data_IF_986749140957
#
_entry.id   IF_986749140957
#
_cell.length_a   1.000
_cell.length_b   1.000
_cell.length_c   1.000
_cell.angle_alpha   90.00
_cell.angle_beta   90.00
_cell.angle_gamma   90.00
#
_symmetry.space_group_name_H-M   'P 1'
#
loop_
_entity.id
_entity.type
_entity.pdbx_description
1 polymer ?
#
# COMPACT_ATOMS: atom_id res chain seq x y z
N UNK A 1 0.81 -39.39 29.80
CA UNK A 1 -0.42 -39.24 28.47
C UNK A 1 -1.11 -38.11 29.09
N UNK A 2 -1.41 -37.15 28.51
CA UNK A 2 -2.72 -36.30 28.84
C UNK A 2 -3.29 -36.21 28.06
N UNK A 3 -4.53 -35.84 28.36
CA UNK A 3 -6.03 -35.89 27.44
C UNK A 3 -6.66 -34.31 27.91
N UNK A 4 -6.77 -33.90 26.51
CA UNK A 4 -7.91 -32.34 26.12
C UNK A 4 -8.89 -32.35 25.66
N UNK A 5 -10.13 -32.49 25.74
CA UNK A 5 -11.71 -31.95 25.49
C UNK A 5 -11.53 -31.02 24.29
N UNK A 6 -12.50 -31.01 23.57
CA UNK A 6 -12.43 -29.85 22.55
C UNK A 6 -12.65 -28.67 23.16
N UNK A 7 -13.59 -28.53 24.20
CA UNK A 7 -14.09 -27.38 24.67
C UNK A 7 -13.04 -26.37 25.28
N UNK A 8 -11.97 -27.36 25.99
CA UNK A 8 -10.99 -26.71 25.99
C UNK A 8 -9.41 -25.88 25.49
N UNK A 9 -10.16 -25.86 24.06
CA UNK A 9 -9.18 -25.59 22.90
C UNK A 9 -10.05 -24.29 22.07
N UNK A 10 -8.88 -23.12 22.39
CA UNK A 10 -9.55 -21.96 21.78
C UNK A 10 -9.40 -22.12 20.30
N UNK A 11 -8.90 -22.16 19.51
CA UNK A 11 -8.79 -22.15 17.95
C UNK A 11 -9.70 -23.30 17.56
N UNK A 12 -10.57 -22.71 16.75
CA UNK A 12 -11.40 -23.17 16.08
C UNK A 12 -11.30 -24.75 15.43
N UNK A 13 -9.92 -24.67 14.28
CA UNK A 13 -9.92 -25.48 13.69
C UNK A 13 -8.84 -27.07 14.55
N UNK A 14 -8.21 -26.56 15.11
CA UNK A 14 -7.46 -27.47 16.15
C UNK A 14 -8.45 -27.83 17.16
N UNK A 15 -9.65 -26.92 17.43
CA UNK A 15 -10.66 -27.77 18.56
C UNK A 15 -11.81 -28.80 17.39
N UNK A 16 -11.32 -28.53 16.21
CA UNK A 16 -12.34 -29.77 15.20
C UNK A 16 -11.41 -31.27 15.76
N UNK A 17 -9.95 -31.02 15.38
CA UNK A 17 -9.23 -31.48 14.80
C UNK A 17 -9.25 -32.68 16.51
N UNK A 18 -9.55 -31.77 17.27
CA UNK A 18 -9.41 -32.44 18.88
C UNK A 18 -10.74 -33.40 19.13
N UNK A 19 -12.02 -32.57 18.44
CA UNK A 19 -12.86 -33.36 18.58
C UNK A 19 -13.17 -34.76 17.83
N UNK A 20 -12.15 -34.51 16.17
CA UNK A 20 -12.16 -35.75 15.37
C UNK A 20 -11.30 -36.90 16.31
N UNK A 21 -10.42 -36.65 16.96
CA UNK A 21 -9.67 -37.63 18.15
C UNK A 21 -9.86 -37.95 18.57
N UNK A 22 -10.74 -37.08 19.46
CA UNK A 22 -11.40 -37.61 20.80
C UNK A 22 -11.93 -38.74 20.97
N UNK A 23 -11.36 -39.87 21.78
CA UNK A 23 -12.12 -41.32 22.30
C UNK A 23 -12.48 -41.35 23.77
N UNK A 24 -13.97 -41.32 23.90
CA UNK A 24 -14.91 -42.20 24.81
C UNK A 24 -14.46 -42.21 25.91
N UNK A 25 -13.43 -42.95 25.82
CA UNK A 25 -12.22 -43.42 27.21
C UNK A 25 -11.53 -42.66 27.82
N UNK A 26 -11.22 -41.76 27.10
CA UNK A 26 -10.65 -40.44 27.83
C UNK A 26 -11.06 -39.41 28.37
N UNK A 27 -10.92 -38.85 29.44
CA UNK A 27 -11.48 -37.71 29.98
C UNK A 27 -10.25 -36.66 30.50
N UNK A 28 -10.45 -35.32 29.81
CA UNK A 28 -10.00 -34.41 30.00
C UNK A 28 -9.74 -34.11 31.10
N UNK A 29 -8.73 -33.98 31.29
CA UNK A 29 -7.75 -33.67 32.48
C UNK A 29 -7.67 -31.72 33.05
N UNK A 30 -8.45 -31.21 32.17
CA UNK A 30 -8.28 -29.69 32.18
C UNK A 30 -9.75 -29.04 32.17
N UNK A 31 -10.60 -29.88 32.76
CA UNK A 31 -11.96 -29.09 33.14
C UNK A 31 -12.70 -30.75 33.62
N UNK A 32 -13.68 -30.00 34.79
CA UNK A 32 -14.80 -31.27 35.36
C UNK A 32 -16.04 -31.52 34.19
N UNK A 33 -15.91 -31.45 32.96
CA UNK A 33 -17.31 -31.54 31.93
C UNK A 33 -17.18 -33.09 31.44
N UNK A 34 -16.40 -33.74 31.99
CA UNK A 34 -16.20 -35.71 31.53
C UNK A 34 -16.67 -35.55 30.24
N UNK A 35 -16.13 -34.75 29.17
CA UNK A 35 -16.05 -34.84 27.86
C UNK A 35 -15.36 -36.00 27.49
N UNK A 36 -15.33 -36.39 26.23
CA UNK A 36 -14.63 -37.21 25.05
C UNK A 36 -13.27 -36.72 25.02
N UNK A 37 -12.21 -36.81 25.14
CA UNK A 37 -10.65 -36.53 24.74
C UNK A 37 -9.84 -36.84 23.93
N UNK A 38 -8.98 -35.93 23.56
CA UNK A 38 -7.79 -36.69 22.49
C UNK A 38 -6.54 -36.34 23.38
N UNK A 39 -5.34 -37.34 23.13
CA UNK A 39 -4.44 -36.80 23.62
C UNK A 39 -3.18 -35.74 23.32
N UNK A 40 -2.93 -35.18 24.08
CA UNK A 40 -2.20 -33.63 23.86
C UNK A 40 -1.03 -33.82 23.02
N UNK A 41 -0.15 -35.25 22.63
CA UNK A 41 0.59 -35.63 21.69
C UNK A 41 0.35 -35.03 20.55
N UNK A 42 -0.69 -34.99 20.09
CA UNK A 42 -1.39 -34.88 18.66
C UNK A 42 -1.24 -33.34 18.44
N UNK A 43 -1.43 -32.59 19.76
CA UNK A 43 -2.25 -31.43 19.59
C UNK A 43 -0.16 -31.26 19.43
N UNK A 44 0.52 -31.71 20.04
CA UNK A 44 1.86 -30.74 19.64
C UNK A 44 2.47 -30.95 18.90
N UNK A 45 2.56 -32.12 18.33
CA UNK A 45 2.72 -32.66 16.57
C UNK A 45 1.99 -31.35 15.97
N UNK A 46 0.57 -30.84 15.82
CA UNK A 46 0.01 -29.58 14.90
C UNK A 46 0.79 -28.70 15.33
N UNK A 47 1.22 -27.95 16.70
CA UNK A 47 1.83 -27.37 17.10
C UNK A 47 3.44 -27.28 15.96
N UNK A 48 4.06 -28.36 16.77
CA UNK A 48 5.38 -27.90 15.42
C UNK A 48 5.51 -28.00 14.19
N UNK A 49 4.74 -28.47 13.33
CA UNK A 49 3.66 -28.44 11.83
C UNK A 49 3.37 -26.62 12.26
N UNK A 50 2.64 -26.05 12.62
CA UNK A 50 2.58 -24.23 12.14
C UNK A 50 3.88 -24.19 12.95
N UNK A 51 4.68 -24.34 13.50
CA UNK A 51 6.08 -23.87 13.77
C UNK A 51 7.09 -23.71 13.09
N UNK A 52 7.11 -24.64 12.78
CA UNK A 52 8.09 -24.93 11.32
C UNK A 52 7.83 -24.41 9.71
N UNK A 53 6.08 -24.33 10.00
CA UNK A 53 5.41 -23.56 8.48
C UNK A 53 5.53 -22.61 8.53
N UNK A 54 5.39 -21.43 9.45
CA UNK A 54 4.71 -20.48 9.75
C UNK A 54 5.97 -19.52 10.48
N UNK A 55 6.64 -19.68 11.47
CA UNK A 55 7.44 -19.25 12.37
C UNK A 55 9.50 -19.62 12.53
N UNK A 56 9.78 -18.89 12.54
CA UNK A 56 11.62 -18.71 12.48
C UNK A 56 11.86 -18.07 14.29
N UNK A 57 13.29 -18.56 14.29
CA UNK A 57 13.70 -17.99 15.58
C UNK A 57 14.03 -16.89 15.78
N UNK A 58 13.62 -15.94 16.98
CA UNK A 58 13.85 -14.06 16.64
C UNK A 58 15.49 -14.54 16.52
N UNK A 59 16.49 -13.62 15.66
CA UNK A 59 17.38 -13.65 15.85
C UNK A 59 18.59 -12.71 17.71
N UNK A 60 19.63 -13.83 17.22
CA UNK A 60 20.55 -13.01 18.70
C UNK A 60 19.22 -12.99 19.77
N UNK A 61 18.40 -13.90 20.14
CA UNK A 61 17.79 -13.69 21.43
C UNK A 61 18.13 -13.18 22.88
N UNK A 62 19.54 -14.04 23.36
CA UNK A 62 20.09 -13.66 24.06
C UNK A 62 20.80 -12.62 23.94
N UNK A 63 21.68 -12.26 23.48
CA UNK A 63 22.42 -11.08 22.92
C UNK A 63 21.21 -9.49 23.45
N UNK A 64 19.96 -9.58 22.71
CA UNK A 64 19.13 -8.68 22.91
C UNK A 64 18.81 -8.46 24.44
N UNK A 65 18.42 -9.27 25.03
CA UNK A 65 17.81 -9.96 26.81
C UNK A 65 19.30 -9.44 27.58
N UNK A 66 20.18 -9.81 27.33
CA UNK A 66 21.87 -9.57 28.11
C UNK A 66 21.82 -7.73 28.00
N UNK A 67 21.47 -7.13 26.90
CA UNK A 67 21.80 -5.52 26.61
C UNK A 67 20.17 -5.10 27.05
N UNK A 68 19.25 -5.94 27.92
CA UNK A 68 17.97 -5.03 28.69
C UNK A 68 16.96 -4.62 27.52
N UNK A 69 16.83 -5.78 26.23
CA UNK A 69 15.86 -5.54 25.34
C UNK A 69 15.12 -6.78 25.04
N UNK A 70 13.71 -6.56 25.06
CA UNK A 70 13.08 -7.52 24.68
C UNK A 70 13.27 -7.92 23.47
N UNK A 71 13.42 -9.44 22.98
CA UNK A 71 13.25 -9.77 21.51
C UNK A 71 11.81 -9.48 20.96
N UNK A 72 12.26 -10.13 19.27
CA UNK A 72 11.27 -9.96 18.49
C UNK A 72 10.04 -10.93 18.67
N UNK A 73 9.15 -10.69 18.47
CA UNK A 73 8.13 -12.14 18.84
C UNK A 73 7.75 -12.51 20.07
N UNK A 74 7.68 -14.00 20.72
CA UNK A 74 7.16 -14.09 21.71
C UNK A 74 7.51 -15.59 21.89
N UNK A 75 8.00 -15.91 23.00
CA UNK A 75 8.77 -17.06 23.85
C UNK A 75 7.54 -18.48 23.34
N UNK A 76 8.30 -19.58 23.58
CA UNK A 76 7.85 -20.51 23.39
C UNK A 76 6.07 -21.06 23.79
N UNK A 77 6.28 -20.68 25.52
CA UNK A 77 4.87 -20.96 25.95
C UNK A 77 3.96 -19.87 25.56
N UNK A 78 4.19 -18.36 25.27
CA UNK A 78 3.35 -17.45 25.16
C UNK A 78 2.92 -17.95 23.38
N UNK A 79 3.80 -18.20 22.62
CA UNK A 79 3.33 -18.77 21.28
C UNK A 79 2.50 -19.70 21.12
N UNK A 80 2.45 -20.75 21.80
CA UNK A 80 1.57 -21.80 22.01
C UNK A 80 0.23 -21.23 22.64
N UNK A 81 0.58 -20.59 23.22
CA UNK A 81 -1.17 -20.03 24.35
C UNK A 81 -1.77 -19.04 23.62
N UNK A 82 -1.07 -18.31 22.54
CA UNK A 82 -1.55 -17.86 21.49
C UNK A 82 -2.14 -18.58 20.13
N UNK A 83 -1.92 -19.35 19.96
CA UNK A 83 -1.62 -20.07 18.68
C UNK A 83 -3.11 -21.19 19.33
N UNK A 84 -2.98 -21.69 20.28
CA UNK A 84 -4.21 -22.39 20.91
C UNK A 84 -5.44 -22.33 21.46
N UNK A 85 -5.25 -21.43 22.48
CA UNK A 85 -6.02 -20.66 23.16
C UNK A 85 -6.29 -21.61 24.43
N UNK A 86 -5.55 -22.50 24.89
CA UNK A 86 -6.16 -23.24 26.07
C UNK A 86 -5.48 -22.80 26.96
N UNK A 87 -5.86 -24.12 28.17
CA UNK A 87 -5.66 -23.55 29.63
C UNK A 87 -4.15 -23.71 29.58
N UNK A 88 -3.46 -22.62 30.75
CA UNK A 88 -2.38 -22.23 30.82
C UNK A 88 -1.42 -24.16 31.05
N UNK A 89 -2.60 -24.71 32.22
CA UNK A 89 -1.33 -26.43 32.21
C UNK A 89 -1.52 -27.22 30.79
N UNK A 90 -2.42 -27.10 30.13
CA UNK A 90 -2.03 -27.77 28.93
C UNK A 90 -1.21 -27.18 28.02
N UNK A 91 -1.00 -25.89 28.03
CA UNK A 91 0.18 -25.51 27.08
C UNK A 91 1.65 -26.10 28.06
N UNK A 92 1.58 -25.91 28.98
CA UNK A 92 3.06 -26.50 29.59
C UNK A 92 3.29 -27.90 29.32
N UNK A 93 2.54 -28.45 29.66
CA UNK A 93 2.39 -30.21 28.90
C UNK A 93 2.65 -30.15 26.84
N UNK A 94 2.28 -29.00 26.27
CA UNK A 94 2.62 -29.37 25.15
C UNK A 94 3.91 -28.61 24.98
N UNK A 95 4.44 -27.87 25.84
CA UNK A 95 6.00 -27.02 25.53
C UNK A 95 6.45 -28.34 26.02
N UNK A 96 6.52 -29.48 26.69
CA UNK A 96 7.25 -30.48 27.48
C UNK A 96 7.25 -31.42 26.41
N UNK A 97 6.41 -31.83 25.10
CA UNK A 97 5.76 -32.56 24.54
C UNK A 97 6.91 -32.07 23.20
N UNK A 98 7.10 -30.79 22.93
CA UNK A 98 7.70 -29.63 21.99
C UNK A 98 9.19 -30.10 22.25
N UNK A 99 9.36 -29.71 23.67
CA UNK A 99 10.98 -29.74 24.06
C UNK A 99 11.52 -31.55 24.00
N UNK A 100 10.66 -32.54 24.35
CA UNK A 100 11.37 -33.84 24.10
C UNK A 100 11.02 -34.06 22.66
N UNK A 101 10.47 -33.58 21.52
CA UNK A 101 10.37 -33.87 20.45
C UNK A 101 11.88 -33.33 19.58
N UNK A 102 12.39 -32.06 20.11
CA UNK A 102 13.45 -31.19 19.93
C UNK A 102 14.80 -31.57 20.33
N UNK A 103 15.03 -32.33 21.23
CA UNK A 103 15.84 -33.20 21.92
C UNK A 103 16.60 -34.45 21.22
N UNK A 104 17.42 -34.30 20.53
CA UNK A 104 18.04 -35.56 20.14
C UNK A 104 19.16 -36.26 20.88
N UNK A 105 18.44 -37.12 21.44
CA UNK A 105 19.10 -38.47 22.53
C UNK A 105 20.30 -38.41 21.95
N UNK A 106 20.99 -38.63 20.60
CA UNK A 106 22.31 -39.02 20.17
C UNK A 106 23.27 -37.60 20.62
N UNK A 107 22.88 -36.65 20.16
CA UNK A 107 24.11 -36.03 20.25
C UNK A 107 24.01 -34.91 21.96
N UNK A 108 22.62 -35.30 22.67
CA UNK A 108 22.62 -34.69 23.96
C UNK A 108 22.46 -33.06 23.73
N UNK A 109 21.84 -32.78 22.39
CA UNK A 109 21.33 -31.91 21.85
C UNK A 109 20.09 -31.36 22.40
N UNK A 110 19.09 -29.74 21.70
CA UNK A 110 18.04 -29.73 21.42
C UNK A 110 18.43 -28.81 20.64
N UNK A 111 17.43 -29.03 19.51
CA UNK A 111 17.23 -28.32 18.10
C UNK A 111 17.67 -26.62 18.39
N UNK A 112 17.08 -26.46 19.52
CA UNK A 112 16.89 -24.99 20.04
C UNK A 112 17.99 -24.38 21.23
N UNK A 113 18.87 -25.54 21.60
CA UNK A 113 19.15 -25.58 22.34
C UNK A 113 19.12 -25.04 23.97
N UNK A 114 20.22 -25.07 24.83
CA UNK A 114 19.65 -24.36 26.39
C UNK A 114 18.74 -23.11 26.72
N UNK A 115 18.50 -22.41 25.48
CA UNK A 115 17.90 -21.26 25.79
C UNK A 115 16.40 -21.37 25.47
N UNK A 116 15.51 -20.42 26.41
CA UNK A 116 14.58 -20.12 25.96
C UNK A 116 13.95 -19.56 24.31
N UNK A 117 13.65 -20.19 23.41
CA UNK A 117 13.09 -19.77 22.05
C UNK A 117 12.42 -18.83 21.75
N UNK A 118 12.46 -17.77 21.17
CA UNK A 118 11.29 -16.77 20.98
C UNK A 118 11.03 -17.07 19.24
N UNK A 119 9.67 -17.15 19.14
CA UNK A 119 9.32 -17.03 17.78
C UNK A 119 8.88 -15.75 17.46
N UNK A 120 9.09 -16.07 16.00
CA UNK A 120 8.40 -14.68 15.27
C UNK A 120 7.88 -15.21 14.00
N UNK A 121 6.67 -14.73 13.19
CA UNK A 121 6.58 -15.50 12.50
C UNK A 121 7.43 -14.79 10.83
N UNK A 122 7.63 -15.65 10.22
CA UNK A 122 8.64 -15.91 8.94
C UNK A 122 8.55 -14.19 8.07
N UNK A 123 9.58 -14.11 7.99
CA UNK A 123 9.91 -12.86 6.92
C UNK A 123 9.63 -13.42 5.57
N UNK A 124 10.32 -15.30 5.17
CA UNK A 124 10.65 -15.72 3.91
C UNK A 124 9.14 -16.02 3.66
N UNK A 125 7.81 -16.04 4.30
CA UNK A 125 6.75 -16.85 3.68
C UNK A 125 6.08 -15.96 2.72
N UNK A 126 6.62 -14.58 2.34
CA UNK A 126 6.28 -14.29 1.02
C UNK A 126 6.98 -14.62 -0.38
N UNK A 127 8.32 -15.44 0.22
CA UNK A 127 9.39 -15.64 -0.75
C UNK A 127 8.80 -16.13 -2.13
N UNK A 128 7.98 -17.28 -2.28
CA UNK A 128 7.20 -17.71 -3.61
C UNK A 128 6.60 -17.03 -4.13
N UNK A 129 5.92 -16.16 -3.44
CA UNK A 129 5.19 -14.88 -4.53
C UNK A 129 6.21 -13.59 -4.69
N UNK A 130 7.13 -13.66 -3.82
CA UNK A 130 8.14 -12.49 -4.42
C UNK A 130 9.18 -13.25 -5.67
N UNK A 131 9.66 -14.56 -5.73
CA UNK A 131 10.07 -14.76 -6.74
C UNK A 131 9.22 -15.00 -7.99
N UNK A 132 7.92 -15.43 -7.88
CA UNK A 132 7.14 -14.71 -9.49
C UNK A 132 6.76 -13.40 -9.87
N UNK A 133 6.85 -12.70 -8.87
CA UNK A 133 6.43 -11.37 -8.88
C UNK A 133 7.96 -10.53 -9.62
N UNK A 134 9.20 -10.95 -9.23
CA UNK A 134 10.52 -10.98 -10.01
C UNK A 134 10.64 -11.05 -11.51
N UNK A 135 9.95 -12.96 -11.78
CA UNK A 135 10.30 -13.06 -12.74
C UNK A 135 9.18 -12.16 -13.89
N UNK A 136 7.87 -12.49 -13.42
CA UNK A 136 6.94 -11.31 -13.95
C UNK A 136 7.56 -9.75 -14.24
N UNK A 137 8.04 -9.28 -13.44
CA UNK A 137 9.30 -7.74 -13.77
C UNK A 137 10.05 -7.76 -14.67
N UNK A 138 11.01 -8.99 -14.65
CA UNK A 138 11.97 -9.64 -15.81
C UNK A 138 10.86 -9.49 -17.13
N UNK A 139 9.94 -10.58 -17.05
CA UNK A 139 9.33 -11.29 -18.54
C UNK A 139 8.34 -9.61 -18.89
N UNK A 140 8.11 -8.69 -18.35
CA UNK A 140 7.56 -7.47 -19.02
C UNK A 140 8.69 -6.64 -19.31
N UNK A 141 10.16 -6.81 -19.03
CA UNK A 141 11.10 -5.83 -19.32
C UNK A 141 11.74 -6.55 -20.47
N UNK A 142 11.84 -7.71 -20.29
CA UNK A 142 12.31 -8.65 -21.57
C UNK A 142 11.82 -9.17 -22.72
N UNK A 143 10.68 -9.47 -22.49
CA UNK A 143 10.02 -10.52 -23.41
C UNK A 143 8.76 -9.96 -23.88
N UNK A 144 7.65 -10.02 -23.43
CA UNK A 144 6.62 -9.63 -23.53
C UNK A 144 5.89 -8.44 -22.63
N UNK A 145 5.64 -7.47 -23.14
CA UNK A 145 5.19 -6.07 -22.03
C UNK A 145 3.28 -6.18 -22.31
N UNK A 146 2.83 -6.35 -24.10
CA UNK A 146 1.22 -6.57 -24.00
C UNK A 146 1.13 -8.11 -24.21
N UNK A 147 0.11 -8.19 -23.36
CA UNK A 147 -0.81 -9.69 -23.37
C UNK A 147 -0.16 -10.58 -22.70
N UNK A 148 0.59 -10.47 -21.79
CA UNK A 148 1.31 -11.00 -20.68
C UNK A 148 0.07 -12.33 -19.72
N UNK A 149 0.06 -13.41 -20.22
CA UNK A 149 -0.86 -14.35 -19.39
C UNK A 149 0.14 -14.76 -18.01
N UNK A 150 1.46 -14.64 -17.68
CA UNK A 150 2.05 -15.08 -16.26
C UNK A 150 1.63 -13.61 -16.05
N UNK A 151 2.08 -12.99 -16.21
CA UNK A 151 1.55 -11.38 -15.60
C UNK A 151 0.03 -11.12 -14.72
N UNK A 152 -0.71 -11.83 -16.26
CA UNK A 152 -2.59 -11.81 -15.50
C UNK A 152 -2.92 -12.45 -14.45
N UNK A 153 -1.89 -13.90 -14.62
CA UNK A 153 -2.28 -14.95 -14.07
C UNK A 153 -1.62 -14.34 -12.49
N UNK A 154 -0.57 -14.23 -12.23
CA UNK A 154 -0.03 -13.36 -10.98
C UNK A 154 -0.73 -12.23 -10.43
N UNK A 155 -1.39 -11.51 -11.33
CA UNK A 155 -2.14 -9.98 -11.06
C UNK A 155 -3.19 -10.83 -10.10
N UNK A 156 -3.84 -11.89 -10.50
CA UNK A 156 -5.07 -12.20 -10.70
C UNK A 156 -4.96 -12.68 -8.99
N UNK A 157 -4.14 -13.50 -8.73
CA UNK A 157 -3.55 -14.08 -7.47
C UNK A 157 -3.21 -13.41 -6.27
N UNK A 158 -2.94 -12.64 -6.82
CA UNK A 158 -2.70 -11.42 -5.87
C UNK A 158 -3.54 -10.51 -5.44
N UNK A 159 -4.19 -10.06 -6.35
CA UNK A 159 -5.35 -8.38 -6.43
C UNK A 159 -6.70 -9.21 -6.61
N UNK A 160 -6.90 -10.19 -7.22
CA UNK A 160 -7.96 -10.57 -7.59
C UNK A 160 -9.30 -10.63 -6.28
N UNK A 161 -9.26 -11.02 -5.00
CA UNK A 161 -9.99 -11.26 -3.72
C UNK A 161 -9.91 -9.76 -3.02
N UNK A 162 -9.43 -8.55 -3.38
CA UNK A 162 -9.12 -6.73 -2.61
C UNK A 162 -10.52 -6.97 -2.31
N UNK A 163 -11.67 -7.46 -2.61
CA UNK A 163 -13.12 -6.47 -2.13
C UNK A 163 -13.21 -7.22 -1.17
N UNK A 164 -12.23 -9.00 -0.49
CA UNK A 164 -12.83 -9.11 0.71
C UNK A 164 -11.75 -8.63 1.97
N UNK A 165 -10.62 -8.36 1.83
CA UNK A 165 -9.40 -7.88 2.25
C UNK A 165 -9.76 -6.94 3.28
N UNK A 166 -9.52 -7.18 4.32
CA UNK A 166 -9.48 -6.13 5.46
C UNK A 166 -8.63 -5.78 6.38
N UNK A 167 -8.15 -4.33 6.62
CA UNK A 167 -7.16 -4.43 7.13
C UNK A 167 -7.27 -4.34 9.13
N UNK A 168 -6.50 -4.38 9.81
CA UNK A 168 -6.32 -4.67 11.21
C UNK A 168 -7.59 -4.34 12.07
N UNK A 169 -7.94 -2.91 11.67
CA UNK A 169 -9.57 -1.91 12.58
C UNK A 169 -10.42 -2.61 12.03
N UNK A 170 -10.56 -3.53 11.22
CA UNK A 170 -12.00 -4.37 10.05
C UNK A 170 -12.45 -4.12 9.31
N UNK A 171 -11.71 -2.41 8.62
CA UNK A 171 -12.11 -1.40 7.59
C UNK A 171 -11.25 -2.32 6.48
N UNK A 172 -12.98 -2.19 5.04
CA UNK A 172 -12.06 -2.74 3.46
C UNK A 172 -10.87 -1.68 3.39
N UNK A 173 -9.67 -2.49 2.67
CA UNK A 173 -8.64 -1.76 1.82
C UNK A 173 -9.00 -0.80 0.83
N UNK A 174 -10.05 -0.87 0.41
CA UNK A 174 -10.94 -0.25 -1.01
C UNK A 174 -11.57 0.66 0.24
N UNK A 175 -11.33 2.16 -0.25
CA UNK A 175 -11.98 3.53 0.40
C UNK A 175 -13.63 4.12 -0.79
N UNK A 176 -13.72 4.28 0.15
CA UNK A 176 -15.01 5.34 -0.87
C UNK A 176 -14.72 6.63 -0.91
N UNK A 177 -14.79 7.75 -2.00
CA UNK A 177 -14.59 9.28 -2.14
C UNK A 177 -15.84 9.77 -3.11
N UNK A 178 -16.27 10.74 -2.53
CA UNK A 178 -17.05 11.42 -3.06
C UNK A 178 -18.13 11.98 -2.51
N UNK A 179 -19.90 12.25 -3.11
CA UNK A 179 -20.18 13.04 -2.35
C UNK A 179 -21.24 12.07 -0.68
N UNK A 180 -21.39 12.62 0.20
CA UNK A 180 -21.27 12.05 1.44
C UNK A 180 -20.74 11.10 2.33
N UNK A 181 -19.04 11.68 1.63
CA UNK A 181 -17.68 10.43 2.39
C UNK A 181 -17.33 11.63 2.87
N UNK A 182 -16.21 11.09 3.56
CA UNK A 182 -14.54 11.90 3.98
C UNK A 182 -14.24 12.52 3.30
N UNK A 183 -13.98 11.94 2.16
CA UNK A 183 -12.94 11.94 0.96
C UNK A 183 -13.80 12.80 -0.40
N UNK A 184 -14.30 14.47 -0.30
CA UNK A 184 -14.92 14.72 -1.24
C UNK A 184 -14.50 15.97 -2.39
N UNK A 185 -13.03 15.94 -2.00
CA UNK A 185 -12.46 16.94 -2.20
C UNK A 185 -10.70 16.63 -2.83
N UNK A 186 -10.11 16.31 -3.64
CA UNK A 186 -9.04 16.38 -4.32
C UNK A 186 -8.37 18.00 -4.60
N UNK A 187 -6.98 18.19 -4.65
CA UNK A 187 -5.89 19.07 -4.79
C UNK A 187 -5.39 18.93 -6.15
N UNK A 188 -4.78 19.44 -7.08
CA UNK A 188 -4.13 19.24 -7.97
C UNK A 188 -2.97 20.22 -8.15
N UNK A 189 -1.81 20.41 -8.59
CA UNK A 189 -0.78 21.82 -8.89
C UNK A 189 -0.28 21.26 -10.33
N UNK A 190 -0.23 22.26 -10.79
CA UNK A 190 0.58 22.09 -12.45
C UNK A 190 2.00 23.28 -12.61
N UNK A 191 2.86 23.30 -12.81
CA UNK A 191 3.93 24.00 -12.67
C UNK A 191 3.70 24.77 -14.10
N UNK A 192 3.92 26.24 -14.22
CA UNK A 192 4.42 26.79 -15.47
C UNK A 192 5.71 27.49 -15.09
N UNK A 193 6.37 27.67 -16.23
CA UNK A 193 7.89 28.31 -16.15
C UNK A 193 7.58 29.69 -16.94
N UNK A 194 6.92 30.26 -17.60
CA UNK A 194 6.11 31.51 -18.20
C UNK A 194 4.89 31.73 -17.73
N UNK A 195 4.49 33.35 -17.61
CA UNK A 195 3.38 33.78 -17.53
C UNK A 195 2.68 33.44 -18.71
N UNK A 196 2.73 33.37 -20.05
CA UNK A 196 2.17 33.08 -21.43
C UNK A 196 1.61 31.43 -21.00
N UNK A 197 3.07 30.74 -20.35
CA UNK A 197 1.47 29.18 -20.30
C UNK A 197 0.83 29.33 -19.43
N UNK A 198 1.01 29.88 -18.06
CA UNK A 198 0.04 30.24 -17.64
C UNK A 198 -1.40 30.64 -17.60
N UNK A 199 -1.02 31.93 -18.13
CA UNK A 199 -2.13 32.37 -18.64
C UNK A 199 -3.30 31.98 -20.08
N UNK A 200 -2.21 30.86 -20.84
CA UNK A 200 -3.07 29.99 -21.53
C UNK A 200 -4.16 29.17 -20.72
N UNK A 201 -2.83 28.15 -19.76
CA UNK A 201 -3.85 27.72 -19.01
C UNK A 201 -4.24 28.27 -17.87
N UNK A 202 -5.22 29.07 -17.43
CA UNK A 202 -5.54 30.12 -16.63
C UNK A 202 -7.04 29.97 -17.73
N UNK A 203 -7.20 30.31 -19.21
CA UNK A 203 -7.83 30.40 -20.24
C UNK A 203 -9.07 29.21 -19.96
N UNK A 204 -8.76 28.06 -19.66
CA UNK A 204 -9.28 26.57 -19.89
C UNK A 204 -9.30 25.99 -18.64
N UNK A 205 -8.87 26.36 -17.63
CA UNK A 205 -8.73 25.83 -16.19
C UNK A 205 -9.30 24.26 -15.83
N UNK A 206 -10.45 24.17 -16.16
CA UNK A 206 -11.01 22.41 -16.27
C UNK A 206 -10.47 21.41 -17.07
N UNK A 207 -10.08 21.73 -18.23
CA UNK A 207 -9.00 21.10 -19.23
C UNK A 207 -7.59 20.73 -19.27
N UNK A 208 -7.27 22.62 -18.58
CA UNK A 208 -5.59 22.52 -18.37
C UNK A 208 -5.11 22.49 -17.09
N UNK A 209 -5.92 22.28 -16.47
CA UNK A 209 -5.40 22.48 -14.79
C UNK A 209 -6.13 20.52 -14.47
N UNK A 210 -6.76 20.43 -15.14
CA UNK A 210 -7.17 18.93 -14.79
C UNK A 210 -6.44 17.76 -15.25
N UNK A 211 -6.98 16.52 -15.70
CA UNK A 211 -6.25 15.49 -16.31
C UNK A 211 -5.94 16.02 -17.86
N UNK A 212 -5.29 15.15 -18.61
CA UNK A 212 -4.16 15.60 -19.67
C UNK A 212 -5.58 14.95 -20.88
N UNK A 213 -5.55 15.14 -21.76
CA UNK A 213 -6.64 14.59 -22.85
C UNK A 213 -5.76 13.38 -23.22
N UNK A 214 -6.57 12.17 -24.19
CA UNK A 214 -6.38 10.74 -24.32
C UNK A 214 -5.14 11.07 -25.55
N UNK A 215 -4.19 10.32 -25.44
CA UNK A 215 -2.50 10.54 -26.30
C UNK A 215 -1.92 12.18 -26.21
N UNK A 216 -1.99 12.59 -25.42
CA UNK A 216 -1.17 13.70 -24.74
C UNK A 216 -0.48 13.61 -23.39
N UNK A 217 -1.23 12.79 -22.84
CA UNK A 217 -0.77 12.82 -21.04
C UNK A 217 0.82 12.39 -21.03
N UNK A 218 1.43 12.83 -20.73
CA UNK A 218 2.68 11.97 -19.53
C UNK A 218 2.97 10.60 -19.68
N UNK A 219 3.64 9.87 -19.50
CA UNK A 219 3.77 8.63 -18.72
C UNK A 219 4.12 9.28 -16.93
N UNK A 220 3.28 8.75 -16.17
CA UNK A 220 3.57 8.50 -14.54
C UNK A 220 3.67 7.11 -14.17
N UNK A 221 3.93 6.77 -12.97
CA UNK A 221 4.05 6.03 -12.31
C UNK A 221 2.71 4.98 -12.51
N UNK A 222 1.44 5.17 -12.35
CA UNK A 222 0.31 4.76 -12.65
C UNK A 222 -0.44 4.74 -13.60
N UNK A 223 0.59 5.44 -15.07
CA UNK A 223 -0.25 5.72 -16.56
C UNK A 223 0.83 4.72 -17.56
N UNK A 224 0.57 4.64 -18.27
CA UNK A 224 1.39 4.43 -19.61
C UNK A 224 1.46 5.83 -20.28
N UNK A 225 2.54 6.64 -21.33
CA UNK A 225 2.49 7.65 -22.56
C UNK A 225 0.84 7.34 -23.21
N UNK A 226 0.39 8.45 -23.22
CA UNK A 226 -0.90 9.36 -23.77
C UNK A 226 -2.15 8.49 -22.82
N UNK A 227 -1.98 7.65 -22.00
CA UNK A 227 -3.03 7.36 -20.75
C UNK A 227 -3.69 8.53 -19.86
N UNK A 228 -4.71 9.21 -20.11
CA UNK A 228 -5.15 9.97 -19.22
C UNK A 228 -5.23 9.64 -17.74
N UNK A 229 -4.34 10.35 -16.84
CA UNK A 229 -4.53 10.01 -15.19
C UNK A 229 -4.60 11.03 -14.57
N UNK A 230 -5.64 11.52 -13.39
CA UNK A 230 -5.76 12.67 -12.50
C UNK A 230 -4.95 12.16 -11.39
N UNK A 231 -3.73 13.04 -11.40
CA UNK A 231 -3.21 12.85 -10.47
C UNK A 231 -3.28 14.40 -9.34
N UNK A 232 -3.62 13.99 -8.00
CA UNK A 232 -3.51 14.95 -6.67
C UNK A 232 -3.47 14.58 -5.39
N UNK A 233 -3.84 15.49 -4.74
CA UNK A 233 -3.30 14.97 -3.75
C UNK A 233 -4.95 15.22 -2.65
N UNK A 234 -4.97 14.85 -1.16
CA UNK A 234 -5.88 15.23 -0.06
C UNK A 234 -5.35 16.57 0.48
N UNK A 235 -4.70 17.03 0.84
CA UNK A 235 -3.79 18.42 0.83
C UNK A 235 -3.43 18.91 0.40
N UNK A 236 -3.33 20.56 0.10
CA UNK A 236 -2.88 21.15 -1.23
C UNK A 236 -1.23 21.23 -1.05
N UNK A 237 -0.64 21.04 0.19
CA UNK A 237 0.50 21.27 0.44
C UNK A 237 1.66 20.07 -0.15
N UNK A 238 0.28 18.67 0.27
CA UNK A 238 1.25 17.22 -0.79
C UNK A 238 1.43 17.73 -2.47
N UNK A 239 0.19 18.06 -2.47
CA UNK A 239 0.36 18.91 -4.40
C UNK A 239 1.26 19.68 -4.79
N UNK A 240 2.03 20.71 -3.80
CA UNK A 240 2.98 21.25 -3.90
C UNK A 240 4.38 20.65 -3.80
N UNK A 241 4.49 20.09 -2.71
CA UNK A 241 5.57 18.98 -2.63
C UNK A 241 5.71 17.95 -3.86
N UNK A 242 5.07 17.52 -4.28
CA UNK A 242 5.41 16.18 -4.75
C UNK A 242 5.28 16.74 -6.50
N UNK A 243 4.91 18.09 -7.02
CA UNK A 243 5.26 18.43 -8.48
C UNK A 243 6.98 18.71 -8.42
N UNK A 244 7.50 19.08 -7.43
CA UNK A 244 8.79 19.38 -7.14
C UNK A 244 9.74 20.94 -8.20
N UNK A 245 8.52 22.02 -8.00
CA UNK A 245 8.71 23.02 -9.04
C UNK A 245 10.26 24.22 -8.74
N UNK A 246 10.67 24.12 -10.04
CA UNK A 246 11.83 24.85 -9.29
C UNK A 246 11.37 26.40 -8.89
N UNK A 247 12.74 27.36 -9.06
CA UNK A 247 12.47 28.96 -8.29
C UNK A 247 12.37 29.00 -9.35
N UNK A 248 11.52 30.37 -9.21
CA UNK A 248 10.87 31.08 -10.25
C UNK A 248 9.89 31.06 -10.91
N UNK A 249 9.52 29.28 -11.07
CA UNK A 249 8.09 29.10 -11.61
C UNK A 249 7.14 29.29 -11.03
N UNK A 250 5.81 29.38 -11.68
CA UNK A 250 4.28 29.54 -11.14
C UNK A 250 3.70 28.31 -10.47
N UNK A 251 2.62 27.84 -9.64
CA UNK A 251 1.92 26.94 -9.74
C UNK A 251 0.47 27.08 -9.43
N UNK A 252 -0.37 26.70 -10.60
CA UNK A 252 -1.82 27.28 -10.32
C UNK A 252 -2.18 25.39 -10.00
N UNK A 253 -2.46 25.97 -8.15
CA UNK A 253 -3.48 24.80 -7.36
C UNK A 253 -5.17 25.02 -7.48
N UNK A 254 -5.44 24.00 -7.60
CA UNK A 254 -6.89 23.96 -7.72
C UNK A 254 -7.34 22.92 -6.71
N UNK A 255 -8.71 22.97 -5.97
CA UNK A 255 -9.40 21.81 -5.73
C UNK A 255 -10.38 21.84 -6.74
N UNK A 256 -10.50 20.21 -6.91
CA UNK A 256 -11.46 19.49 -7.34
C UNK A 256 -12.67 18.76 -6.89
N UNK A 257 -13.58 18.66 -6.55
CA UNK A 257 -14.76 17.75 -5.97
C UNK A 257 -15.10 16.76 -6.42
N UNK A 258 -15.48 15.71 -5.95
CA UNK A 258 -15.50 14.01 -6.50
C UNK A 258 -17.26 14.25 -6.38
N UNK A 259 -17.80 14.42 -7.73
CA UNK A 259 -18.81 14.14 -7.90
C UNK A 259 -19.67 13.55 -8.21
N UNK A 260 -19.56 12.09 -7.67
CA UNK A 260 -19.64 10.73 -8.27
C UNK A 260 -18.98 9.38 -7.02
N UNK A 261 -19.68 9.08 -6.79
CA UNK A 261 -18.81 7.87 -6.13
C UNK A 261 -17.65 6.86 -6.35
N UNK A 262 -16.75 7.42 -5.77
CA UNK A 262 -15.55 5.99 -6.46
C UNK A 262 -15.05 5.01 -5.26
N UNK A 263 -14.22 4.26 -5.97
CA UNK A 263 -13.55 3.56 -5.05
C UNK A 263 -12.04 3.30 -5.13
N UNK A 264 -11.37 3.42 -4.39
CA UNK A 264 -10.24 3.89 -4.22
C UNK A 264 -8.84 2.28 -3.44
N UNK A 265 -8.27 1.62 -3.71
CA UNK A 265 -7.86 1.07 -3.15
C UNK A 265 -6.76 1.72 -2.62
N UNK A 266 -6.04 1.63 -0.87
CA UNK A 266 -5.28 2.50 -0.04
C UNK A 266 -4.60 1.33 -0.06
N UNK A 267 -3.34 2.05 -0.61
CA UNK A 267 -1.89 1.36 -0.20
C UNK A 267 -1.38 1.06 0.85
N UNK A 268 -1.92 2.14 2.02
CA UNK A 268 -1.58 2.44 3.42
C UNK A 268 -1.94 0.96 3.72
N UNK A 269 -3.22 0.61 3.53
CA UNK A 269 -3.83 -0.32 3.88
C UNK A 269 -3.88 -1.59 3.97
N UNK A 270 -3.17 -1.63 2.48
CA UNK A 270 -2.51 -2.98 2.74
C UNK A 270 -1.05 -3.42 3.80
N UNK A 271 -0.73 -2.54 3.85
CA UNK A 271 1.02 -2.54 4.91
C UNK A 271 -0.11 -3.57 5.99
N UNK A 272 -1.35 -3.32 6.52
CA UNK A 272 -2.01 -3.76 7.67
C UNK A 272 -3.09 -4.88 7.33
N UNK A 273 -2.97 -5.45 6.53
CA UNK A 273 -4.08 -6.38 5.75
C UNK A 273 -4.05 -7.68 6.88
N UNK A 274 -5.21 -8.31 6.87
CA UNK A 274 -5.12 -9.19 7.90
C UNK A 274 -5.78 -10.54 7.35
N UNK A 275 -5.15 -11.65 7.65
CA UNK A 275 -6.02 -13.20 7.03
C UNK A 275 -7.65 -12.84 7.98
N UNK A 276 -8.91 -13.69 6.89
CA UNK A 276 -10.32 -13.87 7.44
C UNK A 276 -10.12 -13.72 8.87
N UNK A 277 -11.24 -14.20 9.37
CA UNK A 277 -11.52 -14.59 10.68
C UNK A 277 -11.51 -16.28 11.17
N UNK A 278 -11.88 -16.53 9.71
CA UNK A 278 -12.05 -18.10 9.40
C UNK A 278 -10.94 -18.40 9.31
N UNK A 279 -9.47 -18.02 8.76
CA UNK A 279 -8.32 -18.92 8.98
C UNK A 279 -7.56 -19.13 9.85
N UNK A 280 -7.30 -20.42 10.12
CA UNK A 280 -6.61 -20.89 10.73
C UNK A 280 -4.86 -21.62 10.62
N UNK A 281 -4.37 -20.86 11.21
CA UNK A 281 -2.86 -21.86 11.02
C UNK A 281 -2.42 -23.19 10.55
N UNK A 282 -3.57 -23.94 11.55
CA UNK A 282 -3.64 -25.70 11.60
C UNK A 282 -4.10 -26.61 10.21
N UNK A 283 -5.06 -25.55 9.50
CA UNK A 283 -5.67 -25.42 8.38
C UNK A 283 -4.05 -25.69 7.22
N UNK A 284 -3.71 -26.51 6.85
CA UNK A 284 -2.82 -26.67 5.56
C UNK A 284 -3.10 -25.73 4.36
N UNK A 285 -4.53 -25.53 4.32
CA UNK A 285 -4.97 -25.34 3.27
C UNK A 285 -5.09 -23.20 3.33
N UNK A 286 -4.78 -22.89 4.52
CA UNK A 286 -4.78 -21.75 4.72
C UNK A 286 -3.02 -20.78 4.05
N UNK A 287 -1.86 -21.70 4.44
CA UNK A 287 -0.95 -21.30 3.52
C UNK A 287 -1.12 -20.20 2.81
N UNK A 288 -1.45 -20.51 1.42
CA UNK A 288 -1.44 -19.64 0.45
C UNK A 288 -2.10 -18.04 0.41
N UNK A 289 -3.23 -18.27 1.72
CA UNK A 289 -3.96 -16.67 1.75
C UNK A 289 -2.51 -16.24 2.99
N UNK A 290 -1.82 -16.55 3.79
CA UNK A 290 -0.78 -16.28 4.45
C UNK A 290 0.15 -15.67 3.55
N UNK A 291 0.50 -16.36 2.76
CA UNK A 291 1.99 -15.64 1.70
C UNK A 291 1.43 -14.86 0.57
N UNK A 292 0.01 -14.76 0.75
CA UNK A 292 -0.49 -13.31 0.03
C UNK A 292 -0.62 -12.26 0.56
N UNK A 293 -1.44 -12.75 2.44
CA UNK A 293 -1.19 -11.81 2.98
C UNK A 293 0.00 -10.67 3.00
N UNK A 294 1.09 -11.44 3.62
CA UNK A 294 2.72 -11.04 3.72
C UNK A 294 3.00 -10.24 2.37
N UNK A 295 2.78 -10.98 1.34
CA UNK A 295 3.32 -10.47 -0.14
C UNK A 295 2.12 -8.98 -0.23
N UNK A 296 1.20 -9.08 0.15
CA UNK A 296 0.21 -7.58 0.09
C UNK A 296 1.31 -6.49 0.84
N UNK A 297 1.16 -6.62 2.05
CA UNK A 297 2.22 -5.92 3.15
C UNK A 297 3.61 -5.22 2.69
N UNK A 298 4.27 -5.55 2.38
CA UNK A 298 5.72 -5.21 1.82
C UNK A 298 5.41 -4.82 -0.02
N UNK A 299 4.52 -5.53 -0.61
CA UNK A 299 3.92 -4.45 -2.25
C UNK A 299 3.40 -3.46 -1.93
N UNK A 300 2.73 -3.00 -0.62
CA UNK A 300 1.85 -1.87 -0.49
C UNK A 300 2.78 -0.31 -0.24
N UNK A 301 4.00 -1.13 0.39
CA UNK A 301 5.91 -0.10 0.40
C UNK A 301 5.97 0.01 -0.56
N UNK A 302 6.04 -1.42 -1.39
CA UNK A 302 7.11 -0.94 -2.56
C UNK A 302 6.26 -0.35 -3.92
N UNK A 303 5.25 -0.12 -3.82
CA UNK A 303 4.59 0.34 -5.28
C UNK A 303 4.52 1.78 -4.39
N UNK A 304 4.46 2.46 -3.16
CA UNK A 304 4.56 3.68 -2.61
C UNK A 304 5.94 4.15 -2.70
N UNK A 305 7.43 3.59 -3.10
CA UNK A 305 8.01 3.92 -2.64
C UNK A 305 8.78 4.73 -3.81
N UNK A 306 9.82 6.34 -3.37
CA UNK A 306 9.99 6.76 -4.59
C UNK A 306 10.92 5.98 -5.50
N UNK A 307 10.84 6.70 -6.68
CA UNK A 307 11.58 6.43 -7.79
C UNK A 307 12.36 7.42 -7.94
N UNK A 308 13.67 7.43 -8.10
CA UNK A 308 15.19 8.27 -8.91
C UNK A 308 14.36 8.52 -10.33
N UNK A 309 14.54 9.82 -10.61
CA UNK A 309 14.27 10.21 -12.09
C UNK A 309 14.91 9.71 -13.33
N UNK A 310 15.57 9.47 -13.20
CA UNK A 310 17.13 8.44 -13.53
C UNK A 310 16.07 6.78 -14.02
N UNK A 311 15.47 6.52 -13.30
CA UNK A 311 15.15 4.89 -13.16
C UNK A 311 13.48 4.92 -13.43
N UNK A 312 12.71 6.25 -13.58
CA UNK A 312 11.36 6.17 -13.82
C UNK A 312 10.84 5.03 -14.90
N UNK A 313 11.57 5.77 -15.73
CA UNK A 313 11.03 4.45 -17.53
C UNK A 313 10.79 2.98 -16.94
N UNK A 314 12.16 2.69 -16.14
CA UNK A 314 11.97 1.13 -16.05
C UNK A 314 11.52 0.52 -14.77
N UNK A 315 11.49 1.66 -13.73
CA UNK A 315 10.63 1.27 -12.61
C UNK A 315 9.30 1.58 -12.50
N UNK A 316 8.68 2.19 -13.09
CA UNK A 316 7.18 2.65 -13.54
C UNK A 316 6.57 1.85 -14.43
N UNK A 317 7.02 0.66 -15.12
CA UNK A 317 6.45 0.10 -15.92
C UNK A 317 5.45 -1.59 -14.89
N UNK A 318 5.93 -1.59 -14.03
CA UNK A 318 5.73 -2.36 -12.98
C UNK A 318 4.11 -1.97 -12.45
N UNK A 319 4.19 -0.94 -11.86
CA UNK A 319 3.20 0.17 -11.21
C UNK A 319 2.40 0.39 -12.44
N UNK A 320 2.53 0.44 -13.58
CA UNK A 320 1.60 0.52 -14.80
C UNK A 320 0.92 -0.46 -14.98
N UNK A 321 1.45 -1.47 -15.03
CA UNK A 321 0.92 -2.61 -15.23
C UNK A 321 -0.34 -2.44 -14.13
N UNK A 322 0.32 -3.04 -13.23
CA UNK A 322 -0.64 -3.05 -11.73
C UNK A 322 -1.90 -1.77 -11.77
N UNK A 323 -1.71 -0.56 -12.29
CA UNK A 323 -2.75 -0.16 -12.73
C UNK A 323 -3.51 0.09 -13.52
N UNK A 324 -3.18 -0.32 -15.04
CA UNK A 324 -3.52 -1.26 -15.94
C UNK A 324 -5.17 -2.56 -15.22
N UNK A 325 -4.23 -3.26 -14.77
CA UNK A 325 -5.13 -4.48 -14.01
C UNK A 325 -6.15 -4.04 -13.08
N UNK A 326 -5.68 -3.42 -12.26
CA UNK A 326 -7.17 -2.84 -11.19
C UNK A 326 -7.93 -1.86 -12.13
N UNK A 327 -7.46 -1.04 -12.79
CA UNK A 327 -8.52 -0.06 -13.57
C UNK A 327 -9.25 -1.00 -14.80
N UNK A 328 -8.83 -2.05 -15.15
CA UNK A 328 -9.78 -3.40 -15.97
C UNK A 328 -10.39 -4.23 -15.40
N UNK A 329 -10.21 -4.84 -14.28
CA UNK A 329 -11.00 -5.59 -13.33
C UNK A 329 -12.66 -5.44 -13.27
N UNK A 330 -13.21 -5.57 -13.99
CA UNK A 330 -14.62 -5.34 -13.87
C UNK A 330 -15.38 -5.82 -12.45
N UNK A 331 -15.01 -6.89 -12.12
CA UNK A 331 -15.41 -7.34 -10.03
C UNK A 331 -14.93 -6.65 -8.97
N UNK A 332 -13.77 -5.76 -9.34
CA UNK A 332 -13.14 -5.42 -8.39
C UNK A 332 -13.95 -3.28 -8.45
N UNK A 333 -13.56 -3.05 -9.79
CA UNK A 333 -14.12 -1.86 -9.80
C UNK A 333 -13.55 -0.88 -9.26
N UNK A 334 -12.26 -0.80 -9.23
CA UNK A 334 -11.54 0.21 -8.82
C UNK A 334 -11.29 1.75 -10.01
N UNK A 335 -11.51 2.57 -8.92
CA UNK A 335 -11.47 3.75 -9.82
C UNK A 335 -10.10 4.68 -9.70
N UNK A 336 -9.14 4.58 -8.77
CA UNK A 336 -7.93 5.07 -8.65
C UNK A 336 -7.11 3.77 -7.11
N UNK A 337 -6.04 4.66 -6.96
CA UNK A 337 -5.14 4.55 -5.81
C UNK A 337 -4.58 5.70 -5.04
N UNK A 338 -5.11 5.34 -3.48
CA UNK A 338 -4.44 6.51 -3.07
C UNK A 338 -3.33 6.05 -2.01
N UNK A 339 -1.92 6.67 -1.68
CA UNK A 339 -1.06 6.05 -1.21
C UNK A 339 -0.22 7.13 -0.79
N UNK A 340 0.60 6.98 0.39
CA UNK A 340 0.95 8.14 0.99
C UNK A 340 1.96 9.01 0.45
N UNK A 341 2.38 10.22 0.90
CA UNK A 341 3.02 10.95 0.20
C UNK A 341 4.50 10.51 0.71
N UNK A 342 5.66 10.66 -0.26
CA UNK A 342 7.30 10.63 0.26
C UNK A 342 7.91 11.83 0.62
N UNK A 343 7.10 12.57 0.10
CA UNK A 343 7.38 14.34 0.09
C UNK A 343 6.72 14.86 1.96
N UNK A 344 7.31 13.76 2.93
CA UNK A 344 7.25 14.73 4.67
C UNK A 344 7.54 16.46 4.79
N UNK A 345 6.47 16.81 4.82
CA UNK A 345 7.47 18.33 5.02
C UNK A 345 8.05 18.56 6.97
N UNK A 346 7.98 17.32 7.56
CA UNK A 346 9.02 17.41 8.96
C UNK A 346 9.13 15.78 8.55
N UNK A 347 10.43 15.46 9.43
CA UNK A 347 10.56 13.85 9.53
C UNK A 347 10.21 13.51 10.49
N UNK A 348 9.48 13.76 11.32
CA UNK A 348 9.09 13.41 13.01
C UNK A 348 7.48 13.94 12.79
N UNK A 349 6.64 13.71 11.98
CA UNK A 349 5.63 14.00 11.73
C UNK A 349 4.73 13.16 10.26
N UNK A 350 3.63 12.47 10.70
CA UNK A 350 3.48 10.90 9.93
C UNK A 350 2.97 12.42 8.58
N UNK A 351 2.81 12.18 7.47
CA UNK A 351 2.21 13.43 5.62
C UNK A 351 0.95 13.13 6.62
N UNK A 352 0.76 14.86 6.65
CA UNK A 352 -0.68 15.30 7.04
C UNK A 352 -1.67 14.71 5.73
N UNK A 353 -0.90 14.09 4.58
CA UNK A 353 -2.03 13.60 3.43
C UNK A 353 -1.96 12.85 2.65
N UNK A 354 -2.56 12.51 1.94
CA UNK A 354 -2.01 11.46 0.38
C UNK A 354 -2.31 11.79 -1.06
N UNK A 355 -1.38 11.08 -1.49
CA UNK A 355 -1.35 11.06 -3.17
C UNK A 355 -2.56 10.18 -3.37
N UNK A 356 -3.41 10.91 -4.55
CA UNK A 356 -4.21 10.31 -5.17
C UNK A 356 -4.17 10.31 -6.85
N UNK A 357 -4.38 8.96 -7.26
CA UNK A 357 -4.46 8.84 -9.03
C UNK A 357 -6.12 8.02 -9.22
N UNK A 358 -6.44 9.37 -9.83
CA UNK A 358 -7.69 8.58 -10.38
C UNK A 358 -7.26 7.81 -12.30
N UNK A 359 -7.64 6.53 -11.76
CA UNK A 359 -7.93 6.40 -13.50
C UNK A 359 -8.36 7.02 -14.50
N UNK A 360 -8.54 6.18 -16.01
CA UNK A 360 -9.08 7.24 -17.24
C UNK A 360 -10.89 7.25 -16.80
N UNK A 361 -11.01 6.60 -16.50
CA UNK A 361 -12.35 6.10 -16.28
C UNK A 361 -13.18 7.19 -15.12
N UNK A 362 -12.23 7.66 -14.54
CA UNK A 362 -12.62 8.63 -13.11
C UNK A 362 -11.56 9.87 -13.27
N UNK A 363 -10.98 10.21 -14.23
CA UNK A 363 -9.73 11.43 -14.21
C UNK A 363 -10.16 12.68 -15.41
N UNK A 364 -12.05 12.26 -15.45
CA UNK A 364 -12.66 13.18 -16.29
C UNK A 364 -13.24 14.66 -15.33
N UNK A 365 -12.99 15.68 -15.65
CA UNK A 365 -13.52 16.83 -15.07
C UNK A 365 -14.70 17.43 -16.11
N UNK A 366 -15.78 18.00 -15.42
CA UNK A 366 -17.18 17.86 -15.45
C UNK A 366 -16.69 19.61 -16.32
N UNK A 367 -17.77 19.97 -17.35
CA UNK A 367 -17.13 21.38 -18.10
C UNK A 367 -15.87 21.56 -19.08
N UNK A 368 -15.00 20.08 -18.77
CA UNK A 368 -13.77 20.36 -19.52
C UNK A 368 -13.73 20.74 -21.39
N UNK A 369 -15.19 20.12 -21.26
CA UNK A 369 -15.61 19.54 -22.47
C UNK A 369 -17.02 20.20 -23.26
N UNK A 370 -17.42 20.79 -22.21
CA UNK A 370 -18.97 21.80 -22.51
C UNK A 370 -18.94 22.96 -22.56
N UNK A 371 -18.25 23.79 -22.62
CA UNK A 371 -17.81 25.03 -22.97
C UNK A 371 -16.73 25.46 -23.96
N UNK A 372 -18.16 24.76 -25.24
CA UNK A 372 -17.23 24.99 -26.82
C UNK A 372 -17.10 26.69 -27.10
N UNK A 373 -16.06 27.07 -26.87
CA UNK A 373 -15.92 28.10 -27.26
C UNK A 373 -16.04 29.83 -26.29
N UNK A 374 -16.05 29.63 -24.90
CA UNK A 374 -15.73 30.59 -24.01
C UNK A 374 -14.10 30.53 -23.88
N UNK A 375 -13.91 31.78 -24.38
CA UNK A 375 -12.13 32.54 -24.13
C UNK A 375 -12.45 33.39 -23.26
N UNK A 376 -11.83 32.78 -21.56
CA UNK A 376 -11.54 33.40 -20.43
C UNK A 376 -10.84 34.64 -20.79
N UNK A 377 -10.78 36.13 -20.48
CA UNK A 377 -9.89 36.90 -20.70
C UNK A 377 -8.80 36.82 -19.32
N UNK A 378 -7.55 36.80 -19.50
CA UNK A 378 -6.78 36.69 -18.28
C UNK A 378 -5.60 37.52 -17.95
N UNK A 379 -6.19 38.22 -16.97
CA UNK A 379 -4.97 39.62 -16.31
C UNK A 379 -4.24 38.58 -15.39
N UNK A 380 -2.92 38.41 -15.40
CA UNK A 380 -1.85 38.40 -14.53
C UNK A 380 -1.68 39.64 -13.64
N UNK A 381 -1.69 40.64 -14.25
CA UNK A 381 -1.16 41.90 -13.54
C UNK A 381 -2.02 42.93 -13.71
N UNK A 382 -2.21 43.96 -12.11
CA UNK A 382 -2.41 45.09 -11.97
C UNK A 382 -2.01 46.15 -12.26
N UNK A 383 -2.14 47.08 -12.91
CA UNK A 383 -1.55 48.56 -12.64
C UNK A 383 -1.64 49.36 -11.96
N UNK A 384 -0.82 50.42 -11.87
CA UNK A 384 -1.75 51.64 -11.21
C UNK A 384 -2.16 52.53 -12.30
N UNK A 385 -3.64 53.01 -11.62
CA UNK A 385 -4.10 54.27 -13.00
C UNK A 385 -3.34 54.71 -13.63
N UNK A 386 -2.26 55.90 -12.66
CA UNK A 386 -1.24 56.91 -13.04
C UNK A 386 -0.21 56.70 -13.25
N UNK A 387 0.45 55.93 -12.83
CA UNK A 387 1.97 55.16 -12.54
C UNK A 387 3.11 53.93 -13.71
N UNK A 388 3.92 53.60 -13.37
CA UNK A 388 4.86 52.85 -13.94
C UNK A 388 4.31 50.82 -12.94
N UNK A 389 4.04 51.62 -11.98
CA UNK A 389 3.76 50.49 -10.42
C UNK A 389 3.08 48.97 -11.29
N UNK A 390 3.62 47.97 -11.35
CA UNK A 390 2.58 46.79 -11.59
C UNK A 390 2.75 45.84 -10.10
N UNK A 391 1.61 45.13 -10.06
CA UNK A 391 1.51 43.85 -9.33
C UNK A 391 0.79 43.08 -9.49
N UNK A 392 1.10 41.21 -9.21
CA UNK A 392 0.90 40.57 -9.47
C UNK A 392 -0.85 39.83 -9.00
N UNK A 393 -1.55 40.60 -10.18
CA UNK A 393 -2.66 40.03 -9.33
C UNK A 393 -3.67 39.11 -10.24
N UNK A 394 -3.53 37.72 -10.55
CA UNK A 394 -4.15 37.15 -11.31
C UNK A 394 -5.91 36.67 -11.29
N UNK A 395 -6.46 37.23 -12.16
CA UNK A 395 -7.46 37.45 -12.86
C UNK A 395 -8.35 36.88 -14.07
N UNK A 396 -9.47 35.83 -13.58
CA UNK A 396 -10.03 35.22 -14.60
C UNK A 396 -10.58 35.90 -15.00
N UNK A 397 -11.56 36.63 -16.49
CA UNK A 397 -13.06 37.03 -16.71
C UNK A 397 -13.89 35.67 -17.37
N UNK A 398 -14.16 35.41 -17.14
CA UNK A 398 -15.34 33.92 -18.00
C UNK A 398 -16.46 35.06 -18.92
N UNK A 399 -16.32 34.91 -20.19
CA UNK A 399 -17.23 35.58 -20.98
C UNK A 399 -18.06 34.44 -21.46
N UNK A 400 -19.56 34.59 -21.25
CA UNK A 400 -20.96 33.56 -21.74
C UNK A 400 -20.80 33.72 -23.11
N UNK A 401 -20.80 32.63 -23.93
CA UNK A 401 -21.32 32.70 -25.26
C UNK A 401 -22.45 31.90 -25.12
N UNK A 402 -23.55 32.02 -26.21
CA UNK A 402 -24.56 30.92 -26.50
C UNK A 402 -24.54 29.77 -27.26
N UNK A 403 -23.31 29.35 -27.48
CA UNK A 403 -22.94 28.30 -28.18
C UNK A 403 -23.14 26.94 -26.98
N UNK A 404 -23.52 26.03 -27.25
CA UNK A 404 -23.66 24.59 -26.38
C UNK A 404 -22.86 23.99 -27.53
N UNK A 405 -21.50 23.04 -27.51
CA UNK A 405 -21.03 22.12 -28.44
C UNK A 405 -21.67 20.38 -27.32
N UNK A 406 -21.86 19.49 -28.85
CA UNK A 406 -21.76 18.52 -28.26
C UNK A 406 -20.88 17.82 -28.24
N UNK A 407 -19.99 17.64 -27.52
CA UNK A 407 -19.09 16.57 -27.71
C UNK A 407 -19.33 15.10 -27.16
N UNK A 408 -18.67 14.01 -27.47
CA UNK A 408 -19.21 12.66 -27.31
C UNK A 408 -18.49 11.99 -25.96
N UNK A 409 -19.28 12.08 -25.05
CA UNK A 409 -18.20 11.59 -23.90
C UNK A 409 -18.19 9.96 -23.58
N UNK A 410 -16.75 9.65 -23.30
CA UNK A 410 -16.63 8.26 -23.40
C UNK A 410 -17.31 7.86 -21.86
N UNK A 411 -16.74 8.80 -20.67
CA UNK A 411 -17.10 8.47 -19.40
C UNK A 411 -17.89 9.86 -18.95
N UNK A 412 -18.69 9.47 -17.84
CA UNK A 412 -19.09 10.14 -16.98
C UNK A 412 -18.51 11.11 -15.97
N UNK A 413 -18.14 12.56 -16.13
CA UNK A 413 -17.06 12.90 -14.98
C UNK A 413 -17.13 12.70 -13.51
N UNK A 414 -15.98 12.32 -12.82
CA UNK A 414 -16.32 12.10 -11.71
C UNK A 414 -15.60 13.21 -10.93
N UNK A 415 -14.96 14.25 -12.08
CA UNK A 415 -14.64 16.02 -10.89
C UNK A 415 -14.84 17.02 -11.41
N UNK A 416 -15.37 18.14 -10.56
CA UNK A 416 -15.46 19.64 -10.91
C UNK A 416 -14.39 20.38 -10.92
N UNK A 417 -13.94 21.30 -11.11
CA UNK A 417 -12.87 21.96 -10.59
C UNK A 417 -13.91 23.16 -10.02
N UNK A 418 -13.69 23.66 -8.88
CA UNK A 418 -13.66 24.94 -7.73
C UNK A 418 -13.03 25.53 -8.34
N UNK A 419 -13.66 26.54 -8.95
CA UNK A 419 -12.69 28.02 -9.66
C UNK A 419 -12.71 28.90 -8.43
N UNK A 420 -13.42 28.96 -7.88
CA UNK A 420 -12.72 29.86 -6.73
C UNK A 420 -12.03 29.47 -5.74
N UNK A 421 -11.39 28.50 -6.02
CA UNK A 421 -10.33 27.81 -5.23
C UNK A 421 -9.22 27.71 -5.81
N UNK A 422 -8.94 28.32 -6.82
CA UNK A 422 -7.52 28.62 -8.13
C UNK A 422 -6.33 29.40 -7.02
N UNK A 423 -5.31 29.12 -6.73
CA UNK A 423 -4.55 29.80 -6.44
C UNK A 423 -3.21 29.09 -6.90
N UNK A 424 -2.30 30.74 -7.36
CA UNK A 424 -1.24 30.81 -7.96
C UNK A 424 0.26 31.02 -6.69
N UNK A 425 1.04 30.36 -7.01
CA UNK A 425 2.06 30.15 -5.77
C UNK A 425 3.20 30.57 -6.45
N UNK A 426 3.92 31.77 -6.64
CA UNK A 426 5.54 31.80 -7.33
C UNK A 426 6.09 31.46 -5.97
N UNK A 427 7.13 30.31 -6.43
CA UNK A 427 8.06 29.51 -5.78
C UNK A 427 9.63 30.34 -5.81
N UNK A 428 9.50 31.04 -4.89
CA UNK A 428 10.85 31.91 -4.56
C UNK A 428 12.06 31.14 -3.71
N UNK A 429 11.72 30.63 -3.30
CA UNK A 429 12.86 29.48 -2.73
C UNK A 429 12.28 27.94 -2.61
N UNK A 430 13.18 26.44 -2.38
CA UNK A 430 12.69 25.79 -1.71
C UNK A 430 14.04 25.33 -1.24
N UNK A 431 14.05 24.25 -0.11
CA UNK A 431 14.28 23.99 1.06
C UNK A 431 14.89 22.46 0.80
N UNK A 432 16.25 21.92 0.95
CA UNK A 432 16.59 20.84 0.39
C UNK A 432 17.20 20.50 2.30
N UNK A 433 16.72 19.00 2.98
CA UNK A 433 17.48 18.22 3.54
C UNK A 433 18.26 17.28 3.07
N UNK A 434 19.71 17.35 3.78
CA UNK A 434 20.17 16.51 3.63
C UNK A 434 21.17 15.79 4.40
N UNK A 435 22.02 14.35 4.45
CA UNK A 435 23.06 13.64 5.35
C UNK A 435 24.47 13.93 4.09
N UNK A 436 25.34 14.48 4.86
CA UNK A 436 26.46 14.50 4.55
C UNK A 436 27.73 13.11 5.15
N UNK A 437 28.13 12.19 4.11
CA UNK A 437 29.14 11.41 4.33
C UNK A 437 30.00 11.63 3.79
N UNK A 438 31.63 11.44 4.89
CA UNK A 438 33.04 12.17 3.93
C UNK A 438 33.71 10.38 3.31
N UNK A 439 34.39 10.89 2.55
CA UNK A 439 34.46 10.11 1.43
C UNK A 439 36.28 9.65 1.85
N UNK A 440 36.41 8.46 2.37
CA UNK A 440 38.16 8.01 2.49
C UNK A 440 38.37 7.94 1.39
N UNK A 441 39.67 8.30 1.24
CA UNK A 441 40.47 7.98 -0.26
C UNK A 441 41.34 7.25 0.68
N UNK A 442 41.46 5.76 0.22
CA UNK A 442 42.56 4.85 0.05
C UNK A 442 43.41 4.99 -1.40
N UNK A 443 44.73 4.84 -1.28
CA UNK A 443 45.32 4.86 -2.08
C UNK A 443 45.95 3.61 -1.87
N UNK A 444 45.98 2.44 -2.64
CA UNK A 444 47.22 1.52 -2.60
C UNK A 444 48.35 1.80 -3.08
N UNK A 445 49.55 1.71 -2.61
CA UNK A 445 50.79 1.63 -3.46
C UNK A 445 51.04 0.07 -4.05
N UNK A 446 51.20 0.12 -4.96
CA UNK A 446 52.01 -0.93 -5.98
C UNK A 446 53.01 -1.08 -5.59
N UNK A 447 53.91 -1.48 -4.59
CA UNK A 447 55.31 -1.51 -4.64
C UNK A 447 55.78 -2.55 -6.10
N UNK A 448 55.74 -1.92 -6.87
CA UNK A 448 56.97 -2.65 -8.26
C UNK A 448 58.02 -2.87 -7.94
N UNK A 449 58.55 -3.84 -6.87
CA UNK A 449 59.84 -3.87 -7.28
C UNK A 449 60.32 -4.95 -8.81
#
# INVERSE_FOLDING_TARGET
>A
MSFICPQCVGERYLRYQVQVAAEPENACEYCDRGESAADLWMVATRCEDVLDTFFELSSNTMAVIHFGRTPAGHDLHTTISNLTGMPQEAVEVVVEHLNSLWYDEASGESLYGDDDPWFVLKSSIAEPLGYAWREMEESLRADVRYFNPKAAELLELVFGELINDLDKDGQSIIIEAGPDTSLTTLYRGRVFQTEDALASALQWPERLLGSPVAGIGAAGRMNGQGQPAFYGATAPEICIAEVRPPVGSWIALAAFEVIRPLRLLDLRRLATVVLPSEASLFNPATRPAVERRDFLRELGNRLSAPVMPELQDRDYLVTQVVADYLAAHCRLNIDGIIYPSAQSTHPDEPPAGSNVVLFRKASEVADAEERGGETAEIALWEFEEDGPQKWFHPAILFKDRDEHWYGCRLFHPALSLRRDSIVIHEISAVRYESKSYKVECVFSFNDRC
#
